data_IF_264775084356
#
_entry.id   IF_264775084356
#
_cell.length_a   1.000
_cell.length_b   1.000
_cell.length_c   1.000
_cell.angle_alpha   90.00
_cell.angle_beta   90.00
_cell.angle_gamma   90.00
#
_symmetry.space_group_name_H-M   'P 1'
#
loop_
_entity.id
_entity.type
_entity.pdbx_description
1 polymer ?
#
# COMPACT_ATOMS: atom_id res chain seq x y z
N UNK A 1 5.22 22.52 2.99
CA UNK A 1 4.11 22.78 1.77
C UNK A 1 4.51 21.77 0.65
N UNK A 2 4.48 21.66 -0.58
CA UNK A 2 5.12 21.07 -1.90
C UNK A 2 4.57 22.26 -2.38
N UNK A 3 5.97 22.50 -3.45
CA UNK A 3 5.27 23.30 -4.81
C UNK A 3 4.62 22.81 -5.41
N UNK A 4 3.88 23.67 -5.94
CA UNK A 4 2.26 23.22 -6.91
C UNK A 4 3.00 23.09 -8.41
N UNK A 5 4.08 22.95 -8.87
CA UNK A 5 4.85 22.77 -9.81
C UNK A 5 5.87 21.36 -10.17
N UNK A 6 6.33 21.19 -8.40
CA UNK A 6 6.86 19.80 -8.51
C UNK A 6 6.56 18.96 -9.02
N UNK A 7 7.21 18.02 -9.44
CA UNK A 7 7.37 16.74 -10.56
C UNK A 7 6.80 15.72 -8.99
N UNK A 8 5.86 15.07 -8.79
CA UNK A 8 5.36 14.10 -8.26
C UNK A 8 5.21 12.96 -8.78
N UNK A 9 5.76 11.79 -8.23
CA UNK A 9 5.07 10.63 -8.95
C UNK A 9 4.49 9.93 -7.98
N UNK A 10 3.31 9.28 -8.92
CA UNK A 10 2.08 8.21 -7.87
C UNK A 10 2.72 6.78 -8.33
N UNK A 11 2.97 6.33 -7.51
CA UNK A 11 3.15 4.53 -7.87
C UNK A 11 1.92 3.91 -7.83
N UNK A 12 1.21 2.75 -8.67
CA UNK A 12 0.25 2.26 -8.09
C UNK A 12 -1.07 3.31 -8.47
N UNK A 13 -1.11 4.20 -9.26
CA UNK A 13 -2.44 5.09 -9.86
C UNK A 13 -3.57 4.37 -10.17
N UNK A 14 -3.74 3.23 -9.94
CA UNK A 14 -4.97 2.97 -10.90
C UNK A 14 -5.62 1.85 -9.76
N UNK A 15 -4.88 1.82 -8.65
CA UNK A 15 -5.18 1.45 -7.37
C UNK A 15 -6.38 2.28 -6.46
N UNK A 16 -6.29 1.80 -5.49
CA UNK A 16 -7.93 2.33 -4.85
C UNK A 16 -6.93 3.57 -3.63
N UNK A 17 -5.82 3.26 -3.49
CA UNK A 17 -5.27 4.10 -2.58
C UNK A 17 -4.21 5.41 -3.44
N UNK A 18 -3.73 4.42 -4.81
CA UNK A 18 -2.73 5.46 -5.78
C UNK A 18 -3.88 6.81 -6.45
N UNK A 19 -5.21 5.79 -6.80
CA UNK A 19 -6.01 6.84 -7.44
C UNK A 19 -6.62 7.88 -6.81
N UNK A 20 -6.72 7.68 -5.29
CA UNK A 20 -7.20 8.77 -4.18
C UNK A 20 -6.30 10.04 -4.15
N UNK A 21 -4.76 8.96 -3.85
CA UNK A 21 -3.52 10.35 -4.10
C UNK A 21 -3.98 11.52 -5.40
N UNK A 22 -3.79 10.89 -6.29
CA UNK A 22 -3.96 11.35 -8.01
C UNK A 22 -5.29 12.46 -7.50
N UNK A 23 -6.61 11.84 -7.68
CA UNK A 23 -7.48 12.89 -7.13
C UNK A 23 -7.43 14.31 -6.20
N UNK A 24 -6.77 13.52 -4.89
CA UNK A 24 -6.42 14.91 -4.04
C UNK A 24 -5.19 15.72 -4.13
N UNK A 25 -4.26 15.09 -5.18
CA UNK A 25 -3.37 16.00 -5.51
C UNK A 25 -3.59 17.18 -6.90
N UNK A 26 -4.58 16.37 -7.77
CA UNK A 26 -5.31 17.38 -8.64
C UNK A 26 -6.31 18.45 -7.97
N UNK A 27 -6.64 17.71 -7.13
CA UNK A 27 -8.39 18.90 -6.62
C UNK A 27 -7.28 19.88 -5.55
N UNK A 28 -6.09 19.56 -4.91
CA UNK A 28 -5.29 20.46 -4.39
C UNK A 28 -4.33 21.83 -5.53
N UNK A 29 -4.33 21.69 -6.53
CA UNK A 29 -3.92 22.32 -8.00
C UNK A 29 -2.33 21.78 -8.52
N UNK A 30 -2.06 21.16 -7.77
CA UNK A 30 -0.50 20.03 -8.38
C UNK A 30 -0.79 19.79 -9.71
N UNK A 31 -0.10 20.08 -10.52
CA UNK A 31 -0.30 19.77 -12.08
C UNK A 31 0.94 18.99 -12.77
N UNK A 32 2.02 18.73 -12.10
CA UNK A 32 3.01 18.06 -12.57
C UNK A 32 3.09 16.34 -12.03
N UNK A 33 2.17 15.59 -12.00
CA UNK A 33 2.22 14.32 -11.59
C UNK A 33 2.54 13.32 -12.41
N UNK A 34 3.48 12.64 -12.07
CA UNK A 34 3.62 11.39 -13.19
C UNK A 34 3.24 10.48 -12.50
N UNK A 35 2.88 9.15 -13.64
CA UNK A 35 2.45 7.59 -13.05
C UNK A 35 2.99 6.48 -14.38
N UNK A 36 2.87 5.79 -13.91
CA UNK A 36 3.47 4.86 -15.14
C UNK A 36 2.40 3.23 -14.47
N UNK A 37 1.61 2.75 -15.63
CA UNK A 37 1.23 1.77 -15.15
C UNK A 37 2.48 0.47 -15.51
N UNK A 38 2.20 -0.97 -14.72
CA UNK A 38 2.83 -1.41 -14.56
C UNK A 38 3.66 -2.24 -16.15
N UNK A 39 2.69 -1.96 -17.16
CA UNK A 39 3.12 -2.56 -17.98
C UNK A 39 4.41 -1.12 -18.72
N UNK A 40 4.19 -0.32 -18.68
CA UNK A 40 5.20 0.91 -18.93
C UNK A 40 6.32 0.70 -17.89
N UNK A 41 6.22 0.21 -16.72
CA UNK A 41 6.75 0.21 -15.53
C UNK A 41 7.03 -0.67 -14.45
N UNK A 42 7.70 -1.70 -14.70
CA UNK A 42 7.92 -2.99 -13.71
C UNK A 42 8.80 -2.62 -12.85
N UNK A 43 7.71 -2.27 -11.53
CA UNK A 43 8.72 -1.87 -10.67
C UNK A 43 9.24 -3.05 -9.90
N UNK A 44 9.53 -4.28 -10.30
CA UNK A 44 10.24 -5.19 -9.65
C UNK A 44 11.53 -5.66 -10.88
N UNK A 45 11.34 -4.75 -11.61
CA UNK A 45 12.55 -4.66 -12.66
C UNK A 45 13.89 -3.44 -12.34
N UNK A 46 14.58 -3.87 -11.51
CA UNK A 46 15.60 -3.23 -10.72
C UNK A 46 16.37 -1.93 -12.08
N UNK A 47 16.89 -2.06 -13.49
CA UNK A 47 17.37 -1.32 -14.11
C UNK A 47 16.21 -0.61 -14.72
N UNK A 48 15.08 -0.70 -15.35
CA UNK A 48 13.73 0.30 -15.84
C UNK A 48 13.47 0.75 -14.30
N UNK A 49 13.63 0.85 -12.87
CA UNK A 49 13.17 1.41 -12.32
C UNK A 49 14.47 2.67 -12.29
N UNK A 50 15.84 2.50 -12.13
CA UNK A 50 17.18 3.35 -12.16
C UNK A 50 17.00 4.11 -13.29
N UNK A 51 16.70 3.78 -14.66
CA UNK A 51 16.94 4.29 -15.80
C UNK A 51 15.23 5.46 -15.28
N UNK A 52 14.27 5.03 -14.63
CA UNK A 52 12.99 5.77 -14.63
C UNK A 52 13.43 7.18 -13.77
N UNK A 53 13.96 6.51 -12.58
CA UNK A 53 13.74 7.52 -11.34
C UNK A 53 15.36 8.63 -12.00
N UNK A 54 16.41 8.01 -12.89
CA UNK A 54 17.17 8.84 -13.29
C UNK A 54 17.05 10.00 -14.31
N UNK A 55 15.84 9.67 -14.60
CA UNK A 55 15.41 10.25 -15.95
C UNK A 55 14.43 11.58 -15.52
N UNK A 56 13.37 11.16 -14.73
CA UNK A 56 12.11 11.91 -14.27
C UNK A 56 12.45 12.80 -13.21
N UNK A 57 13.45 11.95 -12.50
CA UNK A 57 13.71 13.08 -10.90
C UNK A 57 13.19 13.40 -9.85
N UNK A 58 12.01 12.82 -9.73
CA UNK A 58 10.84 13.39 -8.99
C UNK A 58 10.92 13.86 -7.99
N UNK A 59 10.40 15.16 -7.32
CA UNK A 59 10.79 15.22 -6.47
C UNK A 59 10.04 14.96 -4.79
N UNK A 60 9.28 14.70 -4.96
CA UNK A 60 8.43 13.88 -4.11
C UNK A 60 7.39 12.53 -4.66
N UNK A 61 7.46 11.67 -4.08
CA UNK A 61 7.30 10.38 -4.53
C UNK A 61 5.93 9.60 -3.42
N UNK A 62 5.08 8.92 -3.57
CA UNK A 62 3.86 8.09 -3.02
C UNK A 62 4.04 6.85 -3.71
N UNK A 63 4.49 5.89 -2.55
CA UNK A 63 5.06 4.62 -3.28
C UNK A 63 3.42 3.92 -2.66
N UNK A 64 2.34 3.65 -3.67
CA UNK A 64 1.43 2.79 -3.41
C UNK A 64 1.33 1.60 -4.17
N UNK A 65 2.15 1.36 -4.65
CA UNK A 65 2.28 0.18 -5.39
C UNK A 65 2.79 -0.72 -4.47
N UNK A 66 1.74 -1.87 -4.22
CA UNK A 66 2.32 -2.94 -4.02
C UNK A 66 1.23 -4.22 -4.63
N UNK A 67 1.96 -5.65 -4.10
CA UNK A 67 1.30 -6.51 -4.44
C UNK A 67 0.74 -7.41 -3.16
N UNK A 68 -1.23 -6.53 -3.22
CA UNK A 68 -1.77 -6.99 -2.29
C UNK A 68 -3.16 -7.87 -2.32
N UNK A 69 -3.42 -8.77 -1.48
CA UNK A 69 -4.49 -9.48 -1.36
C UNK A 69 -5.08 -10.14 0.23
N UNK A 70 -6.76 -10.02 0.27
CA UNK A 70 -6.92 -11.08 0.96
C UNK A 70 -6.45 -12.44 1.77
N UNK A 71 -6.74 -13.00 2.84
CA UNK A 71 -6.01 -13.88 3.78
C UNK A 71 -5.91 -15.08 2.53
N UNK A 72 -6.71 -15.72 1.97
CA UNK A 72 -6.42 -16.77 1.29
C UNK A 72 -5.54 -16.24 -0.06
N UNK A 73 -5.59 -15.68 -0.24
CA UNK A 73 -4.53 -14.90 -1.50
C UNK A 73 -3.16 -14.98 -0.55
N UNK A 74 -2.95 -14.57 0.10
CA UNK A 74 -1.85 -14.40 1.16
C UNK A 74 -1.57 -16.01 1.35
N UNK A 75 -1.82 -16.47 1.80
CA UNK A 75 -1.87 -18.00 2.20
C UNK A 75 -0.79 -18.64 1.11
N UNK A 76 -1.99 -18.21 -0.01
CA UNK A 76 -1.35 -19.52 -1.34
C UNK A 76 -0.50 -19.10 -1.72
N UNK A 77 0.18 -17.89 -1.67
CA UNK A 77 1.28 -17.05 -2.25
C UNK A 77 2.14 -16.75 -1.80
N UNK A 78 2.64 -17.14 -0.22
CA UNK A 78 3.89 -16.47 0.66
C UNK A 78 4.75 -15.98 0.10
N UNK A 79 5.56 -17.25 -0.84
CA UNK A 79 7.15 -16.42 -1.45
C UNK A 79 6.74 -15.43 -2.24
N UNK A 80 5.67 -15.11 -3.11
CA UNK A 80 5.71 -14.45 -4.30
C UNK A 80 5.01 -12.96 -3.93
N UNK A 81 4.42 -13.05 -2.50
CA UNK A 81 4.01 -11.89 -1.75
C UNK A 81 5.23 -10.89 -1.57
N UNK A 82 6.16 -11.56 -0.09
CA UNK A 82 7.02 -11.68 -0.03
C UNK A 82 8.00 -10.72 -1.12
N UNK A 83 8.26 -11.83 -1.93
CA UNK A 83 9.61 -11.53 -3.65
C UNK A 83 9.11 -10.07 -4.11
N UNK A 84 7.73 -10.21 -4.75
CA UNK A 84 7.19 -9.31 -5.43
C UNK A 84 7.41 -7.83 -4.34
N UNK A 85 6.50 -7.67 -3.39
CA UNK A 85 7.03 -6.46 -2.54
C UNK A 85 8.18 -6.02 -2.06
N UNK A 86 8.95 -7.26 -1.20
CA UNK A 86 10.27 -6.66 -1.16
C UNK A 86 11.12 -6.37 -2.06
N UNK A 87 11.06 -6.24 -3.41
CA UNK A 87 11.80 -6.32 -4.53
C UNK A 87 11.48 -5.15 -5.50
N UNK A 88 10.09 -4.89 -5.32
CA UNK A 88 9.59 -3.72 -5.54
C UNK A 88 10.07 -2.30 -4.94
N UNK A 89 9.68 -2.73 -3.56
CA UNK A 89 10.19 -1.28 -2.32
C UNK A 89 11.53 -1.34 -2.39
N UNK A 90 12.49 -2.17 -2.58
CA UNK A 90 13.84 -1.98 -2.33
C UNK A 90 14.49 -0.86 -3.41
N UNK A 91 13.89 -1.52 -4.56
CA UNK A 91 14.28 -0.62 -6.40
C UNK A 91 14.13 0.56 -5.96
N UNK A 92 12.81 0.66 -5.85
CA UNK A 92 12.06 2.48 -5.60
C UNK A 92 12.42 3.40 -4.78
N UNK A 93 12.78 2.48 -3.61
CA UNK A 93 12.86 3.20 -2.16
C UNK A 93 14.38 3.92 -2.76
N UNK A 94 15.34 2.84 -2.88
CA UNK A 94 17.08 3.45 -3.39
C UNK A 94 16.97 3.82 -4.50
N UNK A 95 16.42 4.02 -5.50
CA UNK A 95 16.38 4.75 -6.62
C UNK A 95 16.02 6.39 -6.27
N UNK A 96 14.79 5.96 -5.70
CA UNK A 96 14.23 7.82 -5.33
C UNK A 96 15.53 8.69 -4.54
N UNK A 97 15.86 7.61 -3.34
CA UNK A 97 17.25 8.10 -2.74
C UNK A 97 18.50 8.68 -3.60
N UNK A 98 18.83 7.47 -4.60
CA UNK A 98 20.05 7.89 -5.53
C UNK A 98 19.96 8.95 -6.25
N UNK A 99 18.83 9.32 -6.47
CA UNK A 99 18.34 10.14 -7.34
C UNK A 99 17.68 11.93 -6.68
N UNK A 100 17.81 11.92 -5.47
CA UNK A 100 17.95 13.11 -4.62
C UNK A 100 16.16 13.37 -4.64
N UNK A 101 15.32 12.41 -4.57
CA UNK A 101 13.82 12.70 -3.79
C UNK A 101 14.04 13.30 -2.65
N UNK A 102 13.43 14.27 -2.62
CA UNK A 102 13.15 15.25 -1.18
C UNK A 102 12.03 14.40 -0.25
N UNK A 103 11.42 14.12 -0.37
CA UNK A 103 10.28 13.03 0.28
C UNK A 103 9.65 12.28 -0.16
N UNK A 104 9.71 10.81 0.57
CA UNK A 104 8.75 9.98 -0.01
C UNK A 104 7.69 9.37 1.10
N UNK A 105 6.88 9.02 0.50
CA UNK A 105 5.59 8.50 1.86
C UNK A 105 5.64 7.45 1.35
N UNK A 106 5.63 6.21 1.99
CA UNK A 106 5.99 4.74 1.78
C UNK A 106 4.21 4.13 2.87
N UNK A 107 3.95 3.40 2.00
CA UNK A 107 2.84 2.87 2.40
C UNK A 107 3.43 1.76 3.08
N UNK A 108 2.65 1.28 4.43
CA UNK A 108 2.74 0.42 5.14
C UNK A 108 1.50 -0.33 5.35
N UNK A 109 1.37 -1.57 5.97
CA UNK A 109 0.38 -1.41 6.61
C UNK A 109 -0.01 -1.79 8.47
N UNK A 110 -0.51 -2.38 8.65
CA UNK A 110 -1.29 -2.29 9.93
C UNK A 110 -0.73 -3.67 10.11
N UNK A 111 -0.84 -4.64 9.56
CA UNK A 111 -0.06 -6.28 9.36
C UNK A 111 0.89 -6.44 9.87
N UNK A 112 2.03 -4.93 9.86
CA UNK A 112 3.41 -5.05 10.46
C UNK A 112 3.50 -5.30 12.12
N UNK A 113 2.39 -5.15 12.90
CA UNK A 113 2.18 -5.26 14.19
C UNK A 113 2.10 -6.22 14.47
N UNK A 114 2.84 -7.37 15.76
CA UNK A 114 2.72 -8.56 16.42
C UNK A 114 1.12 -8.75 16.48
N UNK A 115 0.58 -9.80 16.09
CA UNK A 115 -0.75 -10.60 16.49
C UNK A 115 -1.15 -10.20 17.39
N UNK A 116 -0.51 -9.93 18.43
CA UNK A 116 -0.92 -10.22 19.73
C UNK A 116 -0.65 -8.68 20.71
N UNK A 117 -0.40 -7.67 19.63
CA UNK A 117 -0.38 -6.48 20.23
C UNK A 117 -1.29 -5.74 21.31
N UNK A 118 -0.97 -5.15 22.18
CA UNK A 118 -1.94 -4.30 22.95
C UNK A 118 -2.93 -3.46 22.69
N UNK A 119 -3.96 -3.06 22.97
CA UNK A 119 -5.08 -2.17 22.43
C UNK A 119 -4.97 -1.28 22.82
N UNK A 120 -5.42 0.20 22.03
CA UNK A 120 -4.54 0.23 20.83
C UNK A 120 -3.12 0.44 20.60
N UNK A 121 -3.28 -0.41 19.46
CA UNK A 121 -1.93 -0.50 19.15
C UNK A 121 -0.88 0.44 18.93
N UNK A 122 0.36 0.53 19.62
CA UNK A 122 1.34 1.89 19.12
C UNK A 122 2.51 1.32 18.82
N UNK A 123 3.05 2.41 18.05
CA UNK A 123 4.22 2.23 16.57
C UNK A 123 5.89 1.23 17.26
N UNK A 124 5.73 1.70 18.74
CA UNK A 124 6.83 0.97 19.48
C UNK A 124 6.38 -0.61 19.61
N UNK A 125 5.38 -1.28 19.72
CA UNK A 125 5.46 -2.63 19.65
C UNK A 125 6.05 -3.21 18.37
N UNK A 126 5.96 -2.65 17.20
CA UNK A 126 6.75 -2.81 15.68
C UNK A 126 7.68 -3.76 16.26
N UNK A 127 8.01 -5.33 16.08
CA UNK A 127 9.32 -6.41 16.26
C UNK A 127 9.18 -7.00 17.59
N UNK A 128 8.48 -6.65 18.21
CA UNK A 128 7.94 -7.26 19.79
C UNK A 128 7.85 -8.63 19.68
N UNK A 129 7.27 -9.02 19.14
CA UNK A 129 6.29 -10.52 19.15
C UNK A 129 6.07 -10.95 17.54
N UNK A 130 5.35 -11.82 17.72
CA UNK A 130 5.51 -12.64 16.49
C UNK A 130 4.19 -11.89 15.43
N UNK A 131 4.19 -12.54 14.47
CA UNK A 131 3.82 -11.44 13.04
C UNK A 131 1.93 -12.61 13.10
N UNK A 132 1.12 -12.31 12.45
CA UNK A 132 -0.05 -12.99 12.37
C UNK A 132 0.70 -13.95 10.71
N UNK A 133 0.45 -15.07 11.40
CA UNK A 133 1.02 -16.46 10.29
C UNK A 133 0.76 -16.26 8.66
N UNK A 134 -1.06 -15.68 8.35
CA UNK A 134 -1.62 -15.61 7.40
C UNK A 134 -0.93 -15.00 6.37
N UNK A 135 -0.62 -13.83 7.32
CA UNK A 135 0.12 -12.91 6.00
C UNK A 135 1.64 -12.18 6.47
N UNK A 136 2.53 -13.10 7.19
CA UNK A 136 3.54 -12.76 7.96
C UNK A 136 4.31 -12.68 6.87
N UNK A 137 4.39 -13.26 5.57
CA UNK A 137 5.37 -12.67 4.24
C UNK A 137 5.27 -11.29 3.67
N UNK A 138 4.29 -10.98 3.51
CA UNK A 138 3.52 -9.88 3.43
C UNK A 138 4.05 -8.78 4.56
N UNK A 139 3.40 -8.84 5.54
CA UNK A 139 4.45 -8.08 6.72
C UNK A 139 5.63 -7.93 6.74
N UNK A 140 6.39 -8.65 6.64
CA UNK A 140 7.85 -8.93 6.21
C UNK A 140 8.46 -8.01 5.44
N UNK A 141 7.78 -8.49 4.20
CA UNK A 141 8.57 -6.92 3.33
C UNK A 141 8.20 -5.89 3.58
N UNK A 142 6.53 -5.37 3.71
CA UNK A 142 6.29 -3.88 4.65
C UNK A 142 7.19 -3.60 5.72
N UNK A 143 7.63 -4.39 6.31
CA UNK A 143 8.66 -4.23 7.63
C UNK A 143 9.79 -3.37 7.42
N UNK A 144 10.70 -4.46 5.85
CA UNK A 144 11.73 -3.77 5.43
C UNK A 144 11.81 -2.53 4.30
N UNK A 145 10.32 -2.45 3.61
CA UNK A 145 10.44 -1.39 3.28
C UNK A 145 10.38 0.05 4.49
N UNK A 146 9.41 -0.22 5.34
CA UNK A 146 9.40 0.46 6.33
C UNK A 146 10.99 0.76 6.94
N UNK A 147 11.34 0.20 7.35
CA UNK A 147 13.11 -0.12 8.12
C UNK A 147 14.22 0.84 7.39
N UNK A 148 14.06 0.17 5.70
CA UNK A 148 15.08 0.87 5.10
C UNK A 148 14.91 2.37 4.74
N UNK A 149 13.32 3.14 4.90
CA UNK A 149 13.38 4.32 4.81
C UNK A 149 13.56 5.04 6.41
N UNK A 150 13.36 4.36 7.37
CA UNK A 150 13.66 4.57 8.56
C UNK A 150 15.48 4.99 8.81
N UNK A 151 16.02 4.04 8.01
CA UNK A 151 17.71 3.98 8.23
C UNK A 151 17.93 4.93 7.50
N UNK A 152 17.72 5.23 5.76
CA UNK A 152 17.68 6.16 5.01
C UNK A 152 18.02 7.62 5.90
N UNK A 153 16.70 7.90 6.67
CA UNK A 153 16.86 9.18 7.48
C UNK A 153 17.59 9.04 8.33
N UNK A 154 17.85 7.78 9.13
CA UNK A 154 19.19 8.52 9.91
C UNK A 154 20.30 8.62 9.65
N UNK A 155 20.93 8.04 7.93
CA UNK A 155 22.21 7.29 7.86
C UNK A 155 21.87 9.05 6.81
N UNK A 156 21.42 9.21 5.99
CA UNK A 156 21.41 9.83 5.32
C UNK A 156 20.78 11.84 5.28
N UNK A 157 19.87 11.65 6.19
CA UNK A 157 19.14 12.70 6.54
C UNK A 157 17.76 13.22 5.53
N UNK A 158 17.53 11.93 5.32
CA UNK A 158 16.23 11.96 3.83
C UNK A 158 15.07 12.25 4.80
N UNK A 159 13.98 12.90 4.38
CA UNK A 159 12.09 13.10 4.53
C UNK A 159 11.57 12.14 4.35
N UNK A 160 12.20 10.78 4.44
CA UNK A 160 10.90 9.31 4.35
C UNK A 160 10.37 9.20 5.01
N UNK A 161 8.56 9.28 4.75
CA UNK A 161 7.78 8.44 5.68
C UNK A 161 7.25 7.50 5.37
N UNK A 162 6.86 6.47 6.70
CA UNK A 162 5.91 5.40 6.59
C UNK A 162 4.70 5.42 7.13
N UNK A 163 3.92 5.60 6.75
CA UNK A 163 2.27 5.23 7.23
C UNK A 163 1.77 3.94 7.00
N UNK A 164 0.86 3.96 8.36
CA UNK A 164 0.42 2.34 8.04
C UNK A 164 -1.45 2.43 8.48
N UNK A 165 -1.98 2.22 7.09
CA UNK A 165 -3.50 2.54 7.11
C UNK A 165 -3.32 1.35 8.02
N UNK A 166 -5.41 1.64 8.06
CA UNK A 166 -5.95 0.41 8.75
C UNK A 166 -7.07 0.29 7.53
N UNK A 167 -7.83 -0.75 7.69
CA UNK A 167 -8.35 -1.71 6.58
C UNK A 167 -9.27 -0.43 5.74
N UNK A 168 -8.51 0.06 4.33
CA UNK A 168 -9.19 0.86 3.58
C UNK A 168 -10.38 0.34 2.85
N UNK A 169 -11.48 0.84 2.65
CA UNK A 169 -11.94 0.84 1.38
C UNK A 169 -12.35 2.44 0.48
N UNK A 170 -12.95 1.83 -0.89
CA UNK A 170 -13.73 3.04 -1.65
C UNK A 170 -13.19 2.78 -3.10
N UNK A 171 -13.71 4.14 -4.16
CA UNK A 171 -13.34 3.60 -5.26
C UNK A 171 -12.00 2.77 -5.64
N UNK A 172 -12.21 2.07 -6.87
CA UNK A 172 -11.41 1.35 -7.50
C UNK A 172 -11.34 0.23 -6.74
N UNK A 173 -11.39 -0.15 -5.51
CA UNK A 173 -11.53 -1.27 -4.72
C UNK A 173 -11.41 -2.42 -5.63
N UNK A 174 -11.12 -3.60 -5.16
CA UNK A 174 -11.02 -4.96 -5.55
C UNK A 174 -11.96 -5.89 -5.21
N UNK A 175 -12.77 -5.80 -6.04
CA UNK A 175 -14.51 -6.81 -6.00
C UNK A 175 -14.10 -8.52 -6.47
N UNK A 176 -12.82 -8.77 -6.55
CA UNK A 176 -12.48 -10.22 -7.09
C UNK A 176 -13.25 -11.38 -6.09
N UNK A 177 -14.04 -12.44 -6.01
CA UNK A 177 -14.84 -13.13 -5.47
C UNK A 177 -13.78 -13.97 -4.23
N UNK A 178 -12.42 -14.17 -4.19
CA UNK A 178 -11.72 -14.46 -3.39
C UNK A 178 -10.28 -13.63 -2.88
N UNK A 179 -10.40 -12.77 -4.05
CA UNK A 179 -9.13 -12.47 -3.35
C UNK A 179 -9.16 -10.69 -3.00
N UNK A 180 -10.60 -10.38 -2.42
CA UNK A 180 -10.68 -9.02 -2.25
C UNK A 180 -10.85 -9.02 -0.73
N UNK A 181 -10.88 -7.59 0.08
CA UNK A 181 -10.72 -7.69 1.34
C UNK A 181 -12.10 -7.85 1.81
N UNK A 182 -12.42 -7.86 3.26
CA UNK A 182 -13.59 -7.95 3.48
C UNK A 182 -14.97 -7.05 3.10
N UNK A 183 -14.93 -5.83 3.16
CA UNK A 183 -15.74 -4.72 2.94
C UNK A 183 -15.97 -4.77 1.45
N UNK A 184 -15.50 -5.39 0.45
CA UNK A 184 -15.94 -5.37 -1.33
C UNK A 184 -16.35 -6.67 -1.32
N UNK A 185 -15.61 -7.55 -0.80
CA UNK A 185 -16.11 -9.19 -0.64
C UNK A 185 -18.00 -9.14 -0.14
N UNK A 186 -18.40 -8.01 1.02
CA UNK A 186 -19.50 -8.52 1.43
C UNK A 186 -20.50 -7.08 0.23
N UNK A 187 -19.98 -6.25 -0.15
CA UNK A 187 -20.61 -5.65 -1.16
C UNK A 187 -21.17 -6.45 -2.19
N UNK A 188 -20.03 -7.42 -2.75
CA UNK A 188 -20.51 -7.91 -3.57
C UNK A 188 -21.35 -8.95 -4.07
N UNK A 189 -21.06 -9.71 -2.42
CA UNK A 189 -22.18 -10.67 -2.07
C UNK A 189 -23.58 -10.73 -2.03
N UNK A 190 -23.14 -9.75 -1.31
CA UNK A 190 -25.47 -8.26 -0.94
C UNK A 190 -25.47 -8.28 -2.20
N UNK A 191 -24.80 -7.81 -3.11
CA UNK A 191 -25.54 -7.30 -4.52
C UNK A 191 -25.85 -8.30 -5.74
N UNK A 192 -24.67 -9.07 -6.02
CA UNK A 192 -25.26 -10.95 -6.44
C UNK A 192 -25.94 -11.47 -6.11
N UNK A 193 -26.46 -11.30 -4.59
CA UNK A 193 -27.49 -12.16 -3.73
C UNK A 193 -28.84 -11.59 -4.10
N UNK A 194 -28.51 -10.38 -3.94
CA UNK A 194 -30.00 -9.48 -4.56
C UNK A 194 -30.37 -9.50 -5.64
N UNK A 195 -29.42 -9.81 -6.55
CA UNK A 195 -29.67 -9.71 -8.46
C UNK A 195 -30.52 -11.24 -8.94
N UNK A 196 -29.91 -12.25 -8.44
CA UNK A 196 -30.27 -13.63 -8.40
C UNK A 196 -31.24 -13.92 -7.53
N UNK A 197 -32.01 -13.30 -6.34
CA UNK A 197 -33.56 -13.60 -5.61
C UNK A 197 -32.72 -14.69 -4.59
N UNK A 198 -31.63 -14.39 -4.34
CA UNK A 198 -31.15 -15.59 -3.18
C UNK A 198 -31.58 -14.56 -2.09
N UNK A 199 -32.07 -15.35 -0.82
CA UNK A 199 -33.02 -15.01 -0.01
C UNK A 199 -31.99 -14.92 1.32
N UNK A 200 -30.53 -15.50 1.68
CA UNK A 200 -29.86 -15.31 2.12
C UNK A 200 -28.07 -15.21 1.88
N UNK A 201 -27.11 -14.96 2.47
CA UNK A 201 -25.84 -14.99 2.67
C UNK A 201 -24.77 -15.16 3.54
N UNK A 202 -24.10 -16.16 3.12
CA UNK A 202 -23.54 -16.97 4.30
C UNK A 202 -21.85 -16.25 4.37
N UNK A 203 -22.24 -15.52 5.86
CA UNK A 203 -20.82 -14.75 5.93
C UNK A 203 -19.87 -15.89 6.89
N UNK A 204 -18.50 -15.56 6.57
CA UNK A 204 -17.24 -16.44 7.24
C UNK A 204 -17.20 -15.78 8.57
N UNK A 205 -17.01 -16.81 9.88
CA UNK A 205 -16.65 -16.55 11.30
C UNK A 205 -18.21 -16.28 11.68
N UNK A 206 -18.26 -16.10 13.32
CA UNK A 206 -19.58 -15.41 14.10
C UNK A 206 -19.60 -14.12 13.94
N UNK A 207 -18.91 -13.49 14.13
CA UNK A 207 -19.24 -11.54 13.85
C UNK A 207 -18.31 -11.16 15.08
N UNK A 208 -17.21 -11.83 15.92
CA UNK A 208 -16.72 -11.45 16.76
C UNK A 208 -15.95 -10.39 16.28
N UNK A 209 -14.90 -10.87 15.53
CA UNK A 209 -13.39 -9.60 15.33
C UNK A 209 -14.43 -8.35 14.90
N UNK A 210 -13.63 -6.95 15.49
CA UNK A 210 -13.35 -6.13 15.88
C UNK A 210 -12.81 -5.24 14.39
N UNK A 211 -12.84 -4.81 13.50
CA UNK A 211 -11.91 -4.15 12.75
C UNK A 211 -12.10 -2.68 12.29
N UNK A 212 -11.03 -1.75 12.57
CA UNK A 212 -11.07 -0.50 11.82
C UNK A 212 -11.07 -0.19 10.09
N UNK A 213 -12.50 0.77 9.83
CA UNK A 213 -12.18 1.17 8.12
C UNK A 213 -11.43 2.30 8.33
N UNK A 214 -11.03 2.67 7.70
CA UNK A 214 -10.83 4.18 6.83
C UNK A 214 -11.14 4.15 5.12
N UNK A 215 -11.92 5.52 5.12
CA UNK A 215 -12.18 6.01 3.45
C UNK A 215 -10.96 6.32 3.11
N UNK A 216 -11.11 5.54 1.65
CA UNK A 216 -9.75 6.32 1.03
C UNK A 216 -9.30 7.25 0.85
N UNK A 217 -10.28 8.35 0.31
CA UNK A 217 -10.12 9.94 0.21
C UNK A 217 -10.13 10.81 1.53
N UNK A 218 -10.24 9.57 2.51
CA UNK A 218 -10.22 10.54 3.82
C UNK A 218 -8.48 10.43 4.38
N UNK A 219 -7.71 8.84 3.89
CA UNK A 219 -6.33 8.74 3.67
C UNK A 219 -5.63 9.64 2.88
N UNK A 220 -6.09 10.26 1.91
CA UNK A 220 -5.44 10.79 1.03
C UNK A 220 -5.40 12.28 1.13
N UNK A 221 -6.24 13.21 2.06
CA UNK A 221 -6.93 14.35 2.59
C UNK A 221 -5.44 14.38 3.01
#
# INVERSE_FOLDING_TARGET
MMEKNAKIYVAGHRGMVGSAIVRELERQGYTNIITRTHKELDLCRQDAVEEFFAAEKPKYFFLAAAKVGGIVANQNALADFMYDNMTLEMNVIHSAWKNGCKKLEFLGSSCIYPRMAPQPMKENCLLTSELEKTNEAYALAKISGLKYCEFLNRQYGTDYISVMPTNLYGPNDNYHPTHSHVVPALIRRFHEAKVNGVTSVTCWGDGSPLREFLYVDDLAN
#
